data_IF_797906069956
#
_entry.id   IF_797906069956
#
_cell.length_a   1.000
_cell.length_b   1.000
_cell.length_c   1.000
_cell.angle_alpha   90.00
_cell.angle_beta   90.00
_cell.angle_gamma   90.00
#
_symmetry.space_group_name_H-M   'P 1'
#
loop_
_entity.id
_entity.type
_entity.pdbx_description
1 polymer ?
#
# COMPACT_ATOMS: atom_id res chain seq x y z
N UNK A 1 30.25 -13.95 16.16
CA UNK A 1 28.51 -14.26 16.02
C UNK A 1 27.71 -13.02 15.08
N UNK A 2 27.70 -13.06 13.70
CA UNK A 2 26.99 -12.12 12.81
C UNK A 2 25.20 -12.32 13.56
N UNK A 3 24.89 -11.28 14.06
CA UNK A 3 23.29 -10.78 14.39
C UNK A 3 23.11 -10.78 12.68
N UNK A 4 22.30 -12.11 12.27
CA UNK A 4 21.47 -11.92 11.07
C UNK A 4 20.29 -10.75 11.06
N UNK A 5 20.64 -9.63 11.09
CA UNK A 5 19.19 -8.38 11.04
C UNK A 5 18.24 -8.72 10.30
N UNK A 6 17.21 -8.24 10.77
CA UNK A 6 16.02 -8.89 9.43
C UNK A 6 16.26 -7.66 8.90
N UNK A 7 16.15 -8.08 7.44
CA UNK A 7 15.91 -6.94 6.30
C UNK A 7 14.16 -5.96 6.74
N UNK A 8 14.10 -4.54 6.80
CA UNK A 8 13.44 -3.96 6.57
C UNK A 8 12.35 -4.20 5.20
N UNK A 9 11.09 -4.19 5.42
CA UNK A 9 10.07 -4.65 4.65
C UNK A 9 9.37 -2.97 3.94
N UNK A 10 9.72 -2.79 3.09
CA UNK A 10 9.68 -1.60 2.20
C UNK A 10 8.04 -1.89 1.38
N UNK A 11 7.09 -0.81 1.36
CA UNK A 11 6.41 -1.05 0.60
C UNK A 11 6.10 0.32 0.39
N UNK A 12 6.05 0.82 -1.31
CA UNK A 12 6.11 2.15 -2.15
C UNK A 12 4.61 1.99 -2.69
N UNK A 13 3.91 3.06 -2.10
CA UNK A 13 2.50 3.54 -2.78
C UNK A 13 3.17 4.64 -3.74
N UNK A 14 2.07 4.42 -4.67
CA UNK A 14 2.98 6.49 -5.60
C UNK A 14 0.86 6.21 -6.38
N UNK A 15 0.36 7.50 -5.07
CA UNK A 15 -0.50 7.79 -5.97
C UNK A 15 -0.36 9.00 -7.58
N UNK A 16 -1.59 8.49 -8.04
CA UNK A 16 -1.57 9.18 -9.11
C UNK A 16 -2.33 10.32 -9.29
N UNK A 17 -1.73 11.13 -9.94
CA UNK A 17 -2.76 12.58 -9.87
C UNK A 17 -4.03 12.04 -10.68
N UNK A 18 -5.46 13.08 -10.01
CA UNK A 18 -6.72 12.71 -10.99
C UNK A 18 -6.30 13.44 -12.22
N UNK A 19 -5.42 14.52 -12.87
CA UNK A 19 -5.60 14.80 -13.85
C UNK A 19 -4.46 13.63 -14.61
N UNK A 20 -3.66 13.16 -14.58
CA UNK A 20 -2.72 12.46 -15.34
C UNK A 20 -3.03 11.73 -16.70
N UNK A 21 -2.73 12.07 -17.84
CA UNK A 21 -2.84 11.29 -19.36
C UNK A 21 -1.74 9.53 -19.02
N UNK A 22 -2.29 9.16 -20.05
CA UNK A 22 -1.57 7.81 -20.04
C UNK A 22 -0.22 8.10 -20.13
N UNK A 23 0.43 8.93 -20.71
CA UNK A 23 1.62 9.26 -21.17
C UNK A 23 2.59 9.24 -19.54
N UNK A 24 2.04 10.56 -18.60
CA UNK A 24 2.39 10.87 -17.47
C UNK A 24 2.56 9.43 -16.34
N UNK A 25 1.18 8.38 -16.73
CA UNK A 25 1.40 7.23 -16.46
C UNK A 25 2.57 6.26 -16.61
N UNK A 26 2.39 5.92 -17.78
CA UNK A 26 3.74 5.42 -19.06
C UNK A 26 5.23 5.84 -17.69
N UNK A 27 5.17 6.96 -18.22
CA UNK A 27 6.84 7.92 -17.69
C UNK A 27 7.10 6.99 -16.36
N UNK A 28 6.21 7.20 -15.71
CA UNK A 28 6.14 6.82 -14.19
C UNK A 28 6.49 5.31 -13.60
N UNK A 29 5.67 4.41 -14.57
CA UNK A 29 5.51 3.24 -14.80
C UNK A 29 7.35 2.33 -15.47
N UNK A 30 7.38 3.34 -16.42
CA UNK A 30 8.96 3.24 -16.84
C UNK A 30 10.15 3.81 -16.23
N UNK A 31 9.86 4.41 -15.14
CA UNK A 31 10.72 4.71 -13.92
C UNK A 31 10.70 3.36 -12.86
N UNK A 32 9.64 2.98 -12.23
CA UNK A 32 9.25 1.96 -11.54
C UNK A 32 10.46 0.53 -12.15
N UNK A 33 9.72 0.23 -13.60
CA UNK A 33 10.11 -0.82 -14.10
C UNK A 33 11.89 -0.64 -14.04
N UNK A 34 12.47 0.25 -14.62
CA UNK A 34 14.00 0.75 -14.85
C UNK A 34 14.99 -0.01 -13.49
N UNK A 35 14.26 0.25 -12.38
CA UNK A 35 14.53 -1.18 -10.86
C UNK A 35 14.18 -1.68 -10.39
N UNK A 36 13.49 -2.20 -11.36
CA UNK A 36 12.40 -3.87 -11.30
C UNK A 36 11.76 -3.37 -9.53
N UNK A 37 11.27 -2.63 -9.67
CA UNK A 37 10.17 -1.83 -7.92
C UNK A 37 9.03 -2.50 -8.17
N UNK A 38 8.80 -3.26 -7.28
CA UNK A 38 7.15 -3.47 -6.95
C UNK A 38 7.00 -2.01 -6.49
N UNK A 39 6.00 -1.70 -7.20
CA UNK A 39 5.08 -0.06 -6.65
C UNK A 39 3.59 -0.27 -6.34
N UNK A 40 2.68 -0.03 -5.54
CA UNK A 40 1.34 -0.34 -5.39
C UNK A 40 0.87 1.50 -6.11
N UNK A 41 0.07 1.18 -6.92
CA UNK A 41 -0.29 2.36 -7.50
C UNK A 41 -1.58 3.06 -7.42
N UNK A 42 -1.67 3.59 -6.64
CA UNK A 42 -2.84 4.05 -5.76
C UNK A 42 -3.88 5.15 -6.73
N UNK A 43 -4.90 4.46 -7.73
CA UNK A 43 -5.50 5.07 -8.46
C UNK A 43 -6.62 5.58 -8.15
N UNK A 44 -7.39 6.62 -8.60
CA UNK A 44 -8.87 6.96 -8.19
C UNK A 44 -9.76 6.42 -9.23
N UNK A 45 -10.94 5.92 -8.65
CA UNK A 45 -11.67 5.80 -9.81
C UNK A 45 -11.85 5.98 -11.18
N UNK A 46 -11.94 7.47 -11.25
CA UNK A 46 -11.90 8.38 -12.40
C UNK A 46 -11.01 8.07 -13.61
N UNK A 47 -9.89 7.58 -12.98
CA UNK A 47 -8.93 7.41 -13.86
C UNK A 47 -8.25 5.60 -13.57
N UNK A 48 -9.02 4.81 -13.41
CA UNK A 48 -9.10 3.19 -13.35
C UNK A 48 -8.49 2.87 -14.56
N UNK A 49 -9.50 3.02 -15.35
CA UNK A 49 -9.95 2.37 -16.70
C UNK A 49 -8.88 3.23 -17.00
N UNK A 50 -8.52 3.96 -17.34
CA UNK A 50 -7.10 4.47 -18.52
C UNK A 50 -6.07 3.83 -17.69
N UNK A 51 -5.86 3.91 -16.30
CA UNK A 51 -4.52 3.12 -15.74
C UNK A 51 -4.52 1.87 -15.87
N UNK A 52 -5.33 0.95 -16.05
CA UNK A 52 -5.49 -0.91 -15.78
C UNK A 52 -5.09 -0.62 -17.61
N UNK A 53 -5.38 -0.03 -18.29
CA UNK A 53 -4.84 -0.22 -19.70
C UNK A 53 -3.56 0.03 -20.30
N UNK A 54 -2.63 0.91 -19.36
CA UNK A 54 -1.53 1.12 -19.04
C UNK A 54 -0.70 -0.13 -18.58
N UNK A 55 -1.31 -0.49 -17.44
CA UNK A 55 -0.91 -1.70 -16.66
C UNK A 55 -0.89 -2.93 -16.95
N UNK A 56 -1.55 -3.21 -18.05
CA UNK A 56 -2.05 -4.43 -18.25
C UNK A 56 -0.53 -4.98 -19.55
N UNK A 57 0.51 -4.28 -20.08
CA UNK A 57 1.68 -4.69 -20.45
C UNK A 57 3.25 -4.38 -19.50
N UNK A 58 2.70 -4.53 -17.79
CA UNK A 58 3.60 -4.17 -16.93
C UNK A 58 4.04 -5.46 -16.12
N UNK A 59 4.81 -5.69 -15.56
CA UNK A 59 5.32 -6.65 -14.67
C UNK A 59 4.48 -7.20 -13.42
N UNK A 60 4.25 -8.37 -13.27
CA UNK A 60 3.55 -8.71 -11.89
C UNK A 60 4.06 -8.71 -10.79
N UNK A 61 5.00 -7.33 -10.96
CA UNK A 61 5.38 -6.78 -9.85
C UNK A 61 4.92 -5.78 -9.11
N UNK A 62 3.93 -5.09 -10.18
CA UNK A 62 3.28 -3.85 -9.97
C UNK A 62 1.76 -3.96 -9.24
N UNK A 63 1.42 -3.26 -8.43
CA UNK A 63 -0.41 -3.80 -8.00
C UNK A 63 -0.99 -2.05 -7.95
N UNK A 64 -1.86 -2.05 -8.59
CA UNK A 64 -3.32 -1.35 -8.17
C UNK A 64 -4.03 -1.25 -6.96
N UNK A 65 -3.74 -0.39 -6.63
CA UNK A 65 -4.69 0.03 -5.25
C UNK A 65 -6.28 1.01 -5.28
N UNK A 66 -7.17 0.78 -4.76
CA UNK A 66 -8.23 1.90 -5.37
C UNK A 66 -7.95 2.92 -4.05
N UNK A 67 -7.84 4.76 -4.67
CA UNK A 67 -7.88 5.39 -3.78
C UNK A 67 -9.57 5.68 -3.52
N UNK A 68 -9.69 5.75 -2.10
CA UNK A 68 -10.67 6.02 -1.35
C UNK A 68 -11.45 7.61 -1.15
N UNK A 69 -12.42 7.55 -1.36
CA UNK A 69 -12.74 9.11 -0.93
C UNK A 69 -13.86 9.03 0.59
N UNK A 70 -13.67 10.25 1.02
CA UNK A 70 -14.07 10.08 2.58
C UNK A 70 -15.93 10.07 2.87
N UNK A 71 -16.72 10.47 1.44
CA UNK A 71 -17.95 9.87 1.53
C UNK A 71 -18.43 8.74 0.97
N UNK A 72 -17.09 8.03 1.15
CA UNK A 72 -17.52 5.98 1.09
C UNK A 72 -17.46 5.26 2.41
N UNK A 73 -16.71 6.55 2.95
CA UNK A 73 -16.85 5.97 4.75
C UNK A 73 -17.89 6.37 5.80
N UNK A 74 -18.06 7.72 5.63
CA UNK A 74 -18.52 8.83 6.26
C UNK A 74 -20.27 8.61 6.16
N UNK A 75 -21.26 9.27 6.70
CA UNK A 75 -22.12 9.58 6.69
C UNK A 75 -23.64 8.59 6.40
N UNK A 76 -24.84 8.92 6.07
CA UNK A 76 -25.66 7.97 6.42
C UNK A 76 -26.00 7.11 5.29
N UNK A 77 -24.98 7.45 3.72
CA UNK A 77 -25.56 6.35 2.63
C UNK A 77 -23.85 5.84 2.35
N UNK A 78 -23.03 5.97 3.15
CA UNK A 78 -21.66 5.73 2.87
C UNK A 78 -21.46 3.70 2.31
N UNK A 79 -22.34 2.98 2.86
CA UNK A 79 -22.56 1.83 2.65
C UNK A 79 -23.23 1.63 1.32
N UNK A 80 -24.01 2.31 0.65
CA UNK A 80 -24.33 2.00 -0.75
C UNK A 80 -23.07 2.62 -1.81
N UNK A 81 -22.91 3.58 -1.42
CA UNK A 81 -21.73 4.11 -2.13
C UNK A 81 -20.21 3.41 -2.16
N UNK A 82 -19.92 3.05 -0.98
CA UNK A 82 -18.67 2.26 -1.27
C UNK A 82 -19.11 0.71 -1.85
N UNK A 83 -20.09 0.02 -1.49
CA UNK A 83 -20.66 -1.02 -2.71
C UNK A 83 -20.66 -0.91 -3.86
N UNK A 84 -21.35 0.76 -4.36
CA UNK A 84 -21.47 0.67 -6.13
C UNK A 84 -20.06 1.27 -6.62
N UNK A 85 -19.20 1.70 -5.73
CA UNK A 85 -17.95 2.25 -6.34
C UNK A 85 -16.91 0.84 -6.20
N UNK A 86 -16.92 0.20 -5.12
CA UNK A 86 -16.06 -1.29 -5.49
C UNK A 86 -16.61 -2.20 -6.65
N UNK A 87 -17.76 -2.33 -7.09
CA UNK A 87 -18.37 -3.20 -8.08
C UNK A 87 -18.08 -2.28 -9.31
N UNK A 88 -18.22 -1.52 -9.54
CA UNK A 88 -17.50 -0.54 -10.55
C UNK A 88 -16.35 -0.48 -11.05
N UNK A 89 -15.48 -0.53 -9.69
CA UNK A 89 -13.62 -0.55 -10.06
C UNK A 89 -13.34 -1.93 -10.26
N UNK A 90 -14.06 -3.03 -9.68
CA UNK A 90 -14.16 -4.39 -10.00
C UNK A 90 -14.11 -5.25 -11.62
N UNK A 91 -15.26 -4.25 -12.66
CA UNK A 91 -15.77 -4.41 -13.18
C UNK A 91 -14.39 -4.28 -14.55
N UNK A 92 -13.69 -3.08 -13.64
CA UNK A 92 -12.68 -2.40 -14.73
C UNK A 92 -10.71 -3.00 -14.43
N UNK A 93 -11.29 -3.62 -13.08
CA UNK A 93 -9.64 -4.06 -12.65
C UNK A 93 -10.58 -5.65 -11.73
N UNK A 94 -10.61 -6.85 -12.04
CA UNK A 94 -11.06 -7.73 -11.09
C UNK A 94 -9.87 -8.13 -10.31
N UNK A 95 -8.54 -7.97 -10.50
CA UNK A 95 -7.68 -8.21 -9.28
C UNK A 95 -7.44 -7.07 -8.14
N UNK A 96 -7.95 -6.24 -7.97
CA UNK A 96 -8.57 -5.30 -7.01
C UNK A 96 -8.33 -5.76 -5.71
N UNK A 97 -7.08 -5.91 -5.08
CA UNK A 97 -7.18 -6.50 -3.49
C UNK A 97 -7.25 -5.43 -2.44
N UNK A 98 -6.53 -4.24 -2.94
CA UNK A 98 -6.23 -3.06 -2.22
C UNK A 98 -7.14 -1.98 -2.30
N UNK A 99 -7.29 -0.97 -1.18
CA UNK A 99 -7.71 0.39 -1.31
C UNK A 99 -6.75 1.34 0.12
N UNK A 100 -6.78 2.60 -0.61
CA UNK A 100 -6.13 3.33 0.30
C UNK A 100 -7.32 4.40 0.79
N UNK A 101 -7.58 4.38 2.38
CA UNK A 101 -8.24 5.49 2.62
C UNK A 101 -7.62 6.87 2.96
N UNK A 102 -8.96 7.40 2.41
CA UNK A 102 -7.95 9.70 2.87
C UNK A 102 -7.68 9.56 4.38
N UNK A 103 -6.63 10.29 4.35
CA UNK A 103 -6.22 10.68 5.88
C UNK A 103 -7.47 11.68 6.67
N UNK A 104 -7.61 11.32 7.78
CA UNK A 104 -8.24 11.86 8.72
C UNK A 104 -10.14 11.32 8.18
N UNK A 105 -10.09 10.22 8.06
CA UNK A 105 -11.23 9.06 7.57
C UNK A 105 -11.10 8.15 8.53
N UNK A 106 -11.97 7.82 8.86
CA UNK A 106 -12.13 6.67 9.80
C UNK A 106 -12.96 5.41 8.47
N UNK A 107 -12.19 4.51 8.37
CA UNK A 107 -12.06 2.84 8.06
C UNK A 107 -13.71 2.12 8.57
N UNK A 108 -15.26 2.66 7.93
CA UNK A 108 -16.20 2.14 8.61
C UNK A 108 -16.21 0.72 7.21
N UNK A 109 -17.62 0.41 7.96
CA UNK A 109 -17.70 -1.02 6.75
C UNK A 109 -16.94 -2.09 6.22
N UNK A 110 -16.02 -2.25 7.18
CA UNK A 110 -15.25 -3.47 6.53
C UNK A 110 -15.37 -4.44 6.34
N UNK A 111 -16.60 -4.80 6.62
CA UNK A 111 -17.33 -5.86 6.35
C UNK A 111 -17.55 -5.40 4.59
N UNK A 112 -18.22 -4.89 4.26
CA UNK A 112 -18.12 -4.39 2.57
C UNK A 112 -16.78 -4.83 1.64
N UNK A 113 -15.76 -4.05 2.20
CA UNK A 113 -14.14 -4.65 1.86
C UNK A 113 -14.15 -5.38 1.27
N UNK A 114 -14.34 -6.61 2.48
CA UNK A 114 -14.17 -8.36 2.87
C UNK A 114 -14.80 -9.22 1.33
N UNK A 115 -16.61 -8.56 1.49
CA UNK A 115 -17.30 -9.17 0.70
C UNK A 115 -17.16 -9.22 -0.87
N UNK A 116 -16.14 -7.83 -1.19
CA UNK A 116 -15.85 -7.38 -2.22
C UNK A 116 -13.96 -7.88 -2.49
N UNK A 117 -13.72 -8.90 -1.86
CA UNK A 117 -12.18 -9.62 -2.19
C UNK A 117 -11.36 -8.41 -1.83
N UNK A 118 -11.11 -7.09 -1.10
CA UNK A 118 -10.35 -6.40 -0.43
C UNK A 118 -9.96 -6.87 0.99
N UNK A 119 -8.35 -6.93 0.54
CA UNK A 119 -7.51 -7.99 2.08
C UNK A 119 -6.80 -6.87 2.48
N UNK A 120 -6.70 -5.66 2.03
CA UNK A 120 -5.30 -4.76 2.36
C UNK A 120 -6.07 -3.59 2.34
N UNK A 121 -6.59 -2.99 3.75
CA UNK A 121 -6.37 -1.23 3.52
C UNK A 121 -5.77 -0.34 3.90
N UNK A 122 -4.81 0.70 3.32
CA UNK A 122 -4.31 1.64 3.55
C UNK A 122 -4.75 2.32 4.03
N UNK A 123 -4.21 2.91 5.45
CA UNK A 123 -4.84 4.25 6.52
C UNK A 123 -3.72 5.33 7.06
N UNK A 124 -4.11 6.60 7.01
CA UNK A 124 -3.34 7.44 7.49
C UNK A 124 -2.59 7.14 9.16
N UNK A 125 -3.75 6.65 10.04
CA UNK A 125 -3.84 6.41 11.35
C UNK A 125 -4.25 5.39 11.33
N UNK A 126 -4.59 4.77 12.50
CA UNK A 126 -5.32 3.75 13.24
C UNK A 126 -6.18 4.40 14.17
N UNK A 127 -7.23 4.22 13.88
CA UNK A 127 -8.56 4.35 14.84
C UNK A 127 -7.97 4.02 16.16
N UNK A 128 -7.74 4.61 17.60
CA UNK A 128 -7.97 4.37 18.89
C UNK A 128 -9.26 3.43 19.37
N UNK A 129 -8.91 2.54 18.84
CA UNK A 129 -9.96 1.54 19.76
C UNK A 129 -9.37 0.63 20.92
N UNK A 130 -10.51 0.02 21.43
CA UNK A 130 -10.95 -1.04 22.58
C UNK A 130 -10.07 -2.42 22.33
N UNK A 131 -10.19 -2.57 21.08
CA UNK A 131 -10.19 -4.02 20.61
C UNK A 131 -8.62 -4.89 19.85
N UNK A 132 -8.32 -5.44 20.48
CA UNK A 132 -6.43 -6.53 20.20
C UNK A 132 -7.02 -6.52 18.83
N UNK A 133 -6.03 -6.87 17.56
CA UNK A 133 -5.73 -7.33 16.34
C UNK A 133 -6.03 -8.57 16.77
N UNK A 134 -6.58 -9.51 16.06
CA UNK A 134 -7.39 -10.44 15.48
C UNK A 134 -6.23 -11.51 15.50
N UNK A 135 -5.21 -11.33 14.94
CA UNK A 135 -4.05 -12.19 14.32
C UNK A 135 -2.70 -10.85 15.21
N UNK A 136 -1.83 -12.37 15.71
CA UNK A 136 -0.69 -11.37 15.39
C UNK A 136 0.61 -10.98 14.05
N UNK A 137 0.90 -9.91 14.14
CA UNK A 137 1.54 -8.77 13.53
C UNK A 137 3.37 -9.19 14.04
N UNK A 138 4.34 -8.86 13.22
CA UNK A 138 5.63 -8.52 13.68
C UNK A 138 5.56 -7.56 14.56
N UNK A 139 6.29 -7.55 15.56
CA UNK A 139 7.08 -6.29 16.50
C UNK A 139 7.38 -5.39 15.29
N UNK A 140 6.58 -4.29 15.60
CA UNK A 140 6.99 -3.17 14.78
C UNK A 140 6.37 -2.99 13.16
N UNK A 141 5.57 -3.21 13.30
CA UNK A 141 4.92 -3.52 11.85
C UNK A 141 3.80 -2.71 12.16
N UNK A 142 3.68 -1.62 11.37
CA UNK A 142 2.44 -0.69 11.67
C UNK A 142 1.24 -1.43 11.01
N UNK A 143 0.65 -2.53 11.24
CA UNK A 143 -0.45 -3.08 10.70
C UNK A 143 -1.17 -3.78 11.76
N UNK A 144 -2.67 -4.41 11.48
CA UNK A 144 -3.63 -5.24 12.35
C UNK A 144 -4.41 -5.78 11.20
N UNK A 145 -4.94 -6.95 12.18
CA UNK A 145 -6.54 -7.50 11.18
C UNK A 145 -7.64 -7.39 12.41
N UNK A 146 -8.34 -6.43 12.19
CA UNK A 146 -9.51 -6.33 13.05
C UNK A 146 -10.91 -6.84 12.67
N UNK A 147 -11.01 -7.28 11.50
CA UNK A 147 -11.81 -8.38 10.61
C UNK A 147 -11.25 -9.32 9.95
N UNK A 148 -11.52 -10.47 9.58
CA UNK A 148 -11.08 -11.47 9.08
C UNK A 148 -11.36 -11.77 7.93
N UNK A 149 -10.24 -11.77 6.97
CA UNK A 149 -9.96 -11.29 5.97
C UNK A 149 -9.43 -9.91 4.92
N UNK A 150 -9.06 -8.51 6.53
CA UNK A 150 -8.75 -7.60 6.02
C UNK A 150 -7.76 -7.33 7.24
N UNK A 151 -6.78 -6.68 6.53
CA UNK A 151 -5.42 -5.96 7.08
C UNK A 151 -5.61 -4.67 6.86
N UNK A 152 -5.79 -3.51 7.87
CA UNK A 152 -5.42 -2.45 8.07
C UNK A 152 -4.02 -2.26 8.34
N UNK A 153 -3.40 -1.06 7.04
CA UNK A 153 -1.71 -0.50 6.84
C UNK A 153 -1.78 0.52 7.16
N UNK A 154 -0.56 1.18 8.20
CA UNK A 154 -0.73 2.52 8.10
C UNK A 154 0.11 2.93 7.38
N UNK A 155 0.43 3.94 6.89
CA UNK A 155 1.26 4.76 6.35
C UNK A 155 2.33 5.13 7.43
N UNK A 156 3.33 5.07 6.71
CA UNK A 156 4.71 5.64 7.47
C UNK A 156 4.61 7.34 7.93
N UNK A 157 4.40 7.74 9.61
CA UNK A 157 4.70 9.43 9.22
C UNK A 157 5.85 9.90 8.42
N UNK A 158 5.56 10.69 7.59
CA UNK A 158 6.59 11.77 7.37
C UNK A 158 7.33 12.11 7.97
N UNK A 159 8.30 11.60 8.82
CA UNK A 159 8.99 12.34 10.10
C UNK A 159 9.47 13.50 9.44
N UNK A 160 8.96 14.54 9.67
CA UNK A 160 9.71 15.99 9.16
C UNK A 160 10.97 15.96 10.61
N UNK A 161 12.11 15.39 10.23
CA UNK A 161 13.38 15.29 10.31
C UNK A 161 13.44 17.23 10.63
N UNK A 162 13.91 17.29 11.14
CA UNK A 162 13.84 19.36 11.77
C UNK A 162 14.62 19.75 10.72
N UNK A 163 14.60 21.24 10.20
CA UNK A 163 15.25 22.54 8.75
C UNK A 163 16.23 21.88 8.46
N UNK A 164 17.46 21.16 9.10
CA UNK A 164 18.80 20.69 8.42
C UNK A 164 18.68 19.52 7.79
N UNK A 165 17.59 18.64 7.77
CA UNK A 165 17.74 16.86 7.12
C UNK A 165 16.91 17.17 5.92
N UNK A 166 16.83 18.22 5.32
CA UNK A 166 16.21 17.74 4.05
C UNK A 166 17.36 17.64 2.38
N UNK A 167 18.67 17.87 2.90
CA UNK A 167 19.60 17.95 2.24
C UNK A 167 20.56 16.33 2.03
N UNK A 168 20.43 15.92 3.28
CA UNK A 168 20.91 14.04 2.86
C UNK A 168 19.89 13.12 2.69
N UNK A 169 19.81 12.16 2.08
CA UNK A 169 18.61 11.39 1.94
C UNK A 169 17.92 10.93 3.00
N UNK A 170 16.76 11.15 3.60
CA UNK A 170 15.61 11.11 4.27
C UNK A 170 16.30 8.95 5.34
N UNK A 171 17.08 9.87 5.80
CA UNK A 171 16.97 8.58 7.11
C UNK A 171 15.43 7.91 7.99
N UNK A 172 15.16 7.02 6.59
CA UNK A 172 13.80 6.27 7.26
C UNK A 172 14.35 5.96 8.87
N UNK A 173 13.62 6.02 9.77
CA UNK A 173 14.37 5.14 10.62
C UNK A 173 14.37 4.01 10.69
N UNK A 174 15.48 3.00 10.79
CA UNK A 174 15.57 1.85 10.82
C UNK A 174 15.89 0.92 12.49
N UNK A 175 14.52 0.66 12.45
CA UNK A 175 14.25 -0.70 13.12
C UNK A 175 14.36 -1.98 11.91
N UNK A 176 15.69 -2.36 12.27
CA UNK A 176 15.30 -3.97 11.72
C UNK A 176 14.36 -4.76 11.67
N UNK A 177 13.81 -5.43 10.95
CA UNK A 177 12.92 -6.27 10.20
C UNK A 177 11.68 -5.51 10.35
N UNK A 178 11.12 -4.33 10.41
CA UNK A 178 10.41 -3.39 10.78
C UNK A 178 9.99 -3.51 9.11
N UNK A 179 8.27 -2.81 9.66
CA UNK A 179 7.53 -2.47 7.72
C UNK A 179 7.41 -1.10 7.34
N UNK A 180 7.25 -0.43 6.11
CA UNK A 180 7.01 0.64 6.30
C UNK A 180 6.53 1.00 5.16
N UNK A 181 5.65 2.01 4.94
CA UNK A 181 4.41 1.97 3.77
C UNK A 181 5.00 3.85 3.41
N UNK A 182 5.49 3.64 2.40
CA UNK A 182 5.74 5.59 1.98
C UNK A 182 4.53 5.75 0.79
N UNK A 183 4.55 6.33 1.07
CA UNK A 183 3.80 7.60 -0.35
C UNK A 183 4.54 8.43 -0.74
N UNK A 184 4.70 8.21 -2.14
CA UNK A 184 5.54 8.94 -2.76
C UNK A 184 4.74 9.90 -4.06
N UNK A 185 3.34 9.16 -3.97
CA UNK A 185 2.81 10.06 -5.34
C UNK A 185 1.76 12.07 -4.71
N UNK A 186 1.35 12.38 -5.91
CA UNK A 186 0.50 13.62 -5.60
C UNK A 186 -1.09 13.35 -4.44
N UNK A 187 -0.20 13.13 -3.34
CA UNK A 187 -1.38 13.27 -2.47
C UNK A 187 -2.02 14.37 -1.96
N UNK A 188 -1.01 16.02 -2.61
CA UNK A 188 -1.55 17.05 -1.58
C UNK A 188 -2.00 17.70 -3.23
N UNK A 189 -3.17 17.87 -3.36
CA UNK A 189 -4.00 18.70 -4.61
C UNK A 189 -2.91 19.54 -5.36
N UNK A 190 -2.10 20.18 -4.55
CA UNK A 190 -1.02 21.02 -5.26
C UNK A 190 0.36 20.38 -6.10
N UNK A 191 0.07 18.76 -5.73
CA UNK A 191 1.61 18.40 -6.35
C UNK A 191 1.43 17.81 -7.69
N UNK A 192 2.57 18.49 -8.54
CA UNK A 192 2.63 18.60 -10.07
C UNK A 192 3.12 16.85 -10.04
N UNK A 193 3.01 16.32 -11.41
CA UNK A 193 3.26 15.27 -12.48
C UNK A 193 4.97 14.80 -11.66
N UNK A 194 5.43 16.00 -12.22
CA UNK A 194 6.94 16.15 -12.41
C UNK A 194 7.25 16.28 -10.85
N UNK A 195 6.66 16.66 -9.86
CA UNK A 195 6.89 16.29 -8.61
C UNK A 195 7.49 15.19 -8.10
N UNK A 196 6.21 14.13 -8.22
CA UNK A 196 5.31 12.95 -8.26
C UNK A 196 6.88 11.96 -8.99
N UNK A 197 7.45 12.30 -10.00
CA UNK A 197 8.08 11.45 -10.79
C UNK A 197 9.54 11.92 -10.39
N UNK A 198 10.44 12.98 -9.91
CA UNK A 198 11.46 13.21 -9.18
C UNK A 198 11.33 12.58 -7.96
N UNK A 199 10.46 12.53 -7.44
CA UNK A 199 10.46 11.47 -5.71
C UNK A 199 10.31 10.31 -5.77
N UNK A 200 9.63 10.10 -7.12
CA UNK A 200 9.93 8.30 -7.62
C UNK A 200 10.87 7.73 -7.48
N UNK A 201 11.77 8.60 -8.60
CA UNK A 201 13.24 8.15 -8.92
C UNK A 201 14.66 8.27 -8.29
N UNK A 202 14.19 9.67 -6.85
CA UNK A 202 14.98 9.87 -6.08
C UNK A 202 14.97 8.18 -5.07
N UNK A 203 13.42 7.69 -4.71
CA UNK A 203 13.34 6.80 -4.00
C UNK A 203 13.59 5.34 -4.59
N UNK A 204 13.56 5.16 -6.12
CA UNK A 204 14.10 4.20 -6.29
C UNK A 204 15.69 3.48 -6.59
N UNK A 205 16.15 4.54 -6.91
CA UNK A 205 17.66 4.53 -6.55
C UNK A 205 18.32 4.72 -5.06
N UNK A 206 17.42 4.81 -3.83
CA UNK A 206 18.05 4.74 -2.76
C UNK A 206 17.37 3.42 -2.73
N UNK A 207 16.12 2.95 -2.85
CA UNK A 207 16.14 1.18 -2.63
C UNK A 207 16.85 0.60 -3.44
N UNK A 208 17.44 0.99 -4.59
CA UNK A 208 18.53 -0.31 -5.21
C UNK A 208 19.29 -0.65 -4.10
N UNK A 209 20.08 0.44 -4.18
CA UNK A 209 21.50 0.41 -3.17
C UNK A 209 21.26 -0.29 -2.11
N UNK A 210 19.92 0.27 -1.24
CA UNK A 210 19.72 -0.94 -0.07
C UNK A 210 19.35 -2.34 -0.46
N UNK A 211 19.07 -2.69 -1.31
CA UNK A 211 18.37 -4.24 -1.48
C UNK A 211 19.82 -4.61 -2.03
N UNK A 212 20.18 -4.22 -3.13
CA UNK A 212 21.81 -5.10 -2.77
C UNK A 212 22.58 -4.80 -1.58
N UNK A 213 22.47 -4.42 -0.69
CA UNK A 213 23.23 -4.48 0.49
C UNK A 213 22.38 -5.04 1.49
N UNK A 214 21.06 -6.24 1.07
CA UNK A 214 20.01 -7.08 1.95
C UNK A 214 19.45 -6.06 3.15
N UNK A 215 19.54 -5.04 3.11
CA UNK A 215 19.06 -4.36 4.19
C UNK A 215 17.79 -3.62 4.10
N UNK A 216 17.15 -3.85 3.11
CA UNK A 216 15.57 -3.82 2.86
C UNK A 216 15.31 -4.86 1.35
N UNK A 217 14.04 -4.95 1.75
CA UNK A 217 13.38 -6.11 1.01
C UNK A 217 11.87 -5.11 1.06
N UNK A 218 11.52 -4.87 -0.63
CA UNK A 218 10.56 -4.42 -1.41
C UNK A 218 9.54 -5.53 -1.59
N UNK A 219 7.63 -5.16 -1.38
CA UNK A 219 6.90 -5.71 -1.59
C UNK A 219 6.03 -4.40 -1.77
N UNK A 220 4.11 -5.13 -2.53
CA UNK A 220 3.69 -4.57 -2.92
C UNK A 220 2.42 -4.26 -1.59
N UNK A 221 1.72 -3.95 -1.47
CA UNK A 221 0.81 -3.75 -0.08
C UNK A 221 -0.32 -5.28 -0.25
N UNK A 222 -0.83 -5.71 -1.61
CA UNK A 222 -1.25 -6.83 -1.77
C UNK A 222 -0.87 -7.86 -0.93
N UNK A 223 0.64 -8.03 -0.98
CA UNK A 223 1.07 -9.25 -0.15
C UNK A 223 1.44 -8.66 1.06
N UNK A 224 1.31 -7.89 2.02
CA UNK A 224 0.97 -7.86 3.33
C UNK A 224 0.45 -8.65 4.12
N UNK A 225 -0.50 -9.66 3.42
CA UNK A 225 -1.35 -10.72 4.42
C UNK A 225 -0.39 -11.96 4.36
N UNK A 226 0.08 -11.91 3.49
CA UNK A 226 1.21 -13.01 2.87
C UNK A 226 2.17 -12.86 4.02
N UNK A 227 3.13 -11.96 3.91
CA UNK A 227 4.40 -11.77 4.58
C UNK A 227 4.02 -11.50 5.98
N UNK A 228 2.74 -11.39 6.88
CA UNK A 228 2.63 -11.50 7.98
C UNK A 228 2.17 -12.83 8.33
N UNK A 229 1.75 -13.47 7.29
CA UNK A 229 1.68 -14.96 7.93
C UNK A 229 3.27 -15.81 7.67
N UNK A 230 3.70 -15.72 7.10
CA UNK A 230 5.49 -16.42 6.69
C UNK A 230 6.29 -15.56 8.13
N UNK A 231 5.72 -14.60 8.40
CA UNK A 231 6.86 -14.25 9.15
C UNK A 231 6.80 -14.60 10.40
N UNK A 232 5.46 -15.25 11.10
CA UNK A 232 5.00 -15.54 12.47
C UNK A 232 5.55 -17.39 12.36
N UNK A 233 6.24 -17.89 11.33
CA UNK A 233 6.56 -19.40 11.22
C UNK A 233 5.34 -20.54 11.27
N UNK A 234 3.91 -19.66 10.93
CA UNK A 234 2.64 -19.92 10.45
C UNK A 234 2.88 -20.95 9.06
N UNK A 235 3.42 -21.96 9.00
CA UNK A 235 2.82 -23.13 7.95
C UNK A 235 1.31 -23.36 8.34
N UNK A 236 0.82 -22.68 6.92
CA UNK A 236 -0.77 -23.32 7.11
C UNK A 236 -0.81 -24.69 6.80
N UNK A 237 -1.58 -24.95 8.56
CA UNK A 237 -2.21 -25.95 8.83
C UNK A 237 -3.06 -26.72 7.24
N UNK A 238 -2.66 -27.61 6.44
CA UNK A 238 -3.39 -28.28 5.47
C UNK A 238 -4.74 -28.35 6.66
N UNK A 239 -5.98 -28.02 5.64
CA UNK A 239 -7.16 -28.16 5.89
C UNK A 239 -7.29 -29.42 7.15
N UNK A 240 -7.56 -29.65 7.79
CA UNK A 240 -8.34 -30.91 8.70
C UNK A 240 -10.08 -30.87 8.22
N UNK A 241 -9.94 -30.89 6.68
CA UNK A 241 -11.71 -31.38 6.17
C UNK A 241 -11.43 -32.41 5.31
N UNK A 242 -10.65 -33.40 5.61
CA UNK A 242 -10.89 -34.77 4.93
C UNK A 242 -10.41 -36.11 5.79
N UNK A 243 -11.52 -36.28 6.85
CA UNK A 243 -11.99 -37.28 7.45
C UNK A 243 -13.29 -36.89 7.86
N UNK A 244 -14.55 -37.30 7.18
CA UNK A 244 -16.04 -37.88 7.29
C UNK A 244 -16.67 -37.99 6.26
#
# INVERSE_FOLDING_TARGET
MSFFLSPTTLVVCCTIAKTANESEIAELCGIANRYSLPVTWVISPENLSRATAVFSGLSHQHQIALAGFPDWFEGNHSRGLLRRALSSALSIHPLLESIVVPPCTHLSHRDILVENGISTACVDSFEPQLRRSRRPVPEGWPCRSLFWGLWDVQFSSRQTIGSFGSWFGRSVPHQSGALIVQNTGCFLASDSMAVCQRRLEHLCRWIEHRVTTGRIRTASLDKIPQLVLHSNGFTPTQSILKAA
#
